data_IF_463572410123
#
_entry.id   IF_463572410123
#
_cell.length_a   1.000
_cell.length_b   1.000
_cell.length_c   1.000
_cell.angle_alpha   90.00
_cell.angle_beta   90.00
_cell.angle_gamma   90.00
#
_symmetry.space_group_name_H-M   'P 1'
#
loop_
_entity.id
_entity.type
_entity.pdbx_description
1 polymer ?
#
# COMPACT_ATOMS: atom_id res chain seq x y z
N UNK A 1 10.60 -14.99 -30.50
CA UNK A 1 10.29 -14.56 -29.00
C UNK A 1 9.20 -13.91 -29.29
N UNK A 2 7.87 -14.54 -29.58
CA UNK A 2 6.80 -13.85 -29.65
C UNK A 2 6.44 -13.20 -27.85
N UNK A 3 6.67 -11.69 -27.99
CA UNK A 3 5.89 -11.46 -26.49
C UNK A 3 4.28 -11.22 -26.57
N UNK A 4 3.37 -12.23 -25.62
CA UNK A 4 2.13 -12.22 -25.77
C UNK A 4 1.58 -10.98 -24.90
N UNK A 5 0.21 -10.79 -25.78
CA UNK A 5 -0.27 -9.02 -25.43
C UNK A 5 -0.37 -9.26 -24.12
N UNK A 6 0.21 -7.77 -23.64
CA UNK A 6 0.02 -7.58 -22.18
C UNK A 6 -1.73 -7.01 -22.29
N UNK A 7 -2.26 -8.09 -22.14
CA UNK A 7 -3.79 -7.61 -21.22
C UNK A 7 -3.62 -6.51 -20.45
N UNK A 8 -4.79 -5.31 -20.74
CA UNK A 8 -5.34 -4.25 -20.52
C UNK A 8 -5.12 -4.55 -18.51
N UNK A 9 -4.50 -4.43 -17.96
CA UNK A 9 -4.52 -4.89 -16.20
C UNK A 9 -4.92 -3.30 -15.59
N UNK A 10 -6.28 -3.12 -14.78
CA UNK A 10 -6.67 -2.26 -14.82
C UNK A 10 -6.05 -1.81 -13.24
N UNK A 11 -5.36 -1.19 -13.41
CA UNK A 11 -3.98 -0.71 -12.24
C UNK A 11 -3.86 0.81 -12.20
N UNK A 12 -3.47 0.89 -10.76
CA UNK A 12 -3.56 2.48 -10.20
C UNK A 12 -2.95 2.56 -9.53
N UNK A 13 -1.55 3.53 -10.04
CA UNK A 13 -0.45 3.82 -9.55
C UNK A 13 -0.64 5.43 -8.30
N UNK A 14 -0.49 5.47 -7.22
CA UNK A 14 -0.36 6.66 -6.28
C UNK A 14 0.51 6.93 -5.49
N UNK A 15 0.91 7.91 -4.46
CA UNK A 15 1.91 7.97 -4.33
C UNK A 15 1.77 8.97 -2.98
N UNK A 16 2.14 8.56 -1.89
CA UNK A 16 1.39 9.21 -0.18
C UNK A 16 3.28 9.45 -0.11
N UNK A 17 3.34 11.19 1.04
CA UNK A 17 4.60 11.59 1.00
C UNK A 17 4.31 12.78 2.32
N UNK A 18 5.31 12.47 3.36
CA UNK A 18 5.18 13.08 4.60
C UNK A 18 6.89 13.30 4.90
N UNK A 19 7.42 14.39 5.28
CA UNK A 19 8.24 14.97 5.11
C UNK A 19 9.40 14.72 4.00
N UNK A 20 10.52 13.82 4.19
CA UNK A 20 11.40 13.07 3.72
C UNK A 20 11.04 11.86 2.77
N UNK A 21 9.65 11.12 3.43
CA UNK A 21 9.75 9.91 3.33
C UNK A 21 8.78 9.84 1.95
N UNK A 22 8.72 8.75 1.05
CA UNK A 22 7.99 8.95 0.04
C UNK A 22 7.52 7.12 -0.26
N UNK A 23 6.27 7.12 0.10
CA UNK A 23 5.08 5.82 -0.34
C UNK A 23 4.92 5.89 -2.04
N UNK A 24 5.23 4.97 -2.39
CA UNK A 24 4.53 4.48 -3.99
C UNK A 24 3.65 3.04 -3.58
N UNK A 25 1.94 3.59 -3.53
CA UNK A 25 1.52 2.44 -3.62
C UNK A 25 0.88 2.04 -5.16
N UNK A 26 0.88 0.76 -5.63
CA UNK A 26 0.42 0.30 -6.79
C UNK A 26 -0.53 -1.00 -6.26
N UNK A 27 -2.30 -0.25 -6.86
CA UNK A 27 -3.14 -1.25 -7.01
C UNK A 27 -3.89 -1.73 -8.17
N UNK A 28 -4.05 -2.95 -8.02
CA UNK A 28 -4.63 -3.84 -9.11
C UNK A 28 -5.70 -4.62 -8.50
N UNK A 29 -6.74 -4.85 -9.59
CA UNK A 29 -7.32 -6.15 -9.22
C UNK A 29 -6.84 -7.30 -8.66
N UNK A 30 -7.53 -8.12 -7.84
CA UNK A 30 -6.77 -9.07 -7.07
C UNK A 30 -7.64 -9.48 -5.84
N UNK A 31 -7.01 -10.40 -4.97
CA UNK A 31 -7.48 -11.79 -3.96
C UNK A 31 -7.31 -10.86 -2.78
N UNK A 32 -7.40 -9.43 -2.55
CA UNK A 32 -7.15 -8.28 -0.91
C UNK A 32 -5.59 -8.32 -0.32
N UNK A 33 -4.42 -8.55 -1.13
CA UNK A 33 -3.02 -8.50 -0.58
C UNK A 33 -2.43 -7.41 -0.61
N UNK A 34 -2.68 -7.09 0.90
CA UNK A 34 -1.35 -5.67 1.07
C UNK A 34 -0.39 -5.80 1.58
N UNK A 35 1.09 -5.54 0.82
CA UNK A 35 2.32 -6.27 1.00
C UNK A 35 2.74 -4.25 1.33
N UNK A 36 3.84 -4.29 2.09
CA UNK A 36 4.37 -2.86 2.31
C UNK A 36 6.17 -3.26 2.11
N UNK A 37 6.79 -3.44 1.02
CA UNK A 37 8.28 -3.24 0.80
C UNK A 37 8.34 -5.03 0.88
N UNK A 38 7.56 -5.62 0.49
CA UNK A 38 7.51 -7.42 0.13
C UNK A 38 7.04 -7.83 1.55
N UNK A 39 6.49 -7.21 2.61
CA UNK A 39 6.22 -7.91 4.12
C UNK A 39 4.84 -8.15 3.89
N UNK A 40 4.25 -8.42 5.19
CA UNK A 40 2.63 -8.32 5.06
C UNK A 40 2.71 -7.21 6.21
N UNK A 41 1.63 -6.58 5.70
CA UNK A 41 1.27 -5.31 6.73
C UNK A 41 1.31 -5.36 8.18
N UNK A 42 0.99 -6.93 8.66
CA UNK A 42 1.26 -7.10 10.09
C UNK A 42 2.84 -7.30 10.57
N UNK A 43 3.88 -7.56 9.81
CA UNK A 43 4.85 -7.83 10.16
C UNK A 43 5.86 -6.14 10.30
N UNK A 44 4.83 -5.04 10.30
CA UNK A 44 5.45 -3.86 10.23
C UNK A 44 6.13 -3.29 11.32
N UNK A 45 7.48 -3.06 11.33
CA UNK A 45 7.40 -1.91 13.08
C UNK A 45 7.65 -0.73 12.41
N UNK A 46 7.74 0.19 13.95
CA UNK A 46 7.25 0.31 15.27
C UNK A 46 5.84 -0.59 15.30
N UNK A 47 5.07 -1.44 16.42
CA UNK A 47 3.85 -2.12 16.61
C UNK A 47 2.88 -0.90 16.94
N UNK A 48 3.66 -0.01 17.66
CA UNK A 48 2.51 0.93 18.52
C UNK A 48 1.91 1.52 17.64
N UNK A 49 2.89 1.72 15.95
CA UNK A 49 2.12 2.81 15.13
C UNK A 49 1.12 1.64 14.08
N UNK A 50 1.08 0.85 14.32
CA UNK A 50 0.83 -0.61 13.13
C UNK A 50 -1.10 0.18 13.34
N UNK A 51 -1.45 0.22 14.34
CA UNK A 51 -3.15 0.75 14.65
C UNK A 51 -3.12 2.11 13.08
N UNK A 52 -2.29 2.78 13.24
CA UNK A 52 -2.40 4.04 12.52
C UNK A 52 -2.35 3.87 11.10
N UNK A 53 -1.89 2.69 10.68
CA UNK A 53 -1.80 2.46 9.37
C UNK A 53 -2.65 1.60 8.93
N UNK A 54 -3.56 0.86 9.47
CA UNK A 54 -4.84 0.05 9.62
C UNK A 54 -5.91 0.67 9.66
N UNK A 55 -6.23 2.10 9.81
CA UNK A 55 -6.76 2.44 10.22
C UNK A 55 -7.82 3.00 8.66
N UNK A 56 -7.66 3.02 7.80
CA UNK A 56 -8.09 3.05 6.32
C UNK A 56 -8.98 1.66 6.23
N UNK A 57 -8.62 1.00 6.49
CA UNK A 57 -8.91 -0.45 6.31
C UNK A 57 -9.70 -0.93 7.09
N UNK A 58 -9.44 -0.13 8.54
CA UNK A 58 -10.80 -0.56 9.93
C UNK A 58 -11.80 0.42 9.58
N UNK A 59 -11.95 1.76 8.71
CA UNK A 59 -13.04 2.39 8.51
C UNK A 59 -13.59 2.16 7.46
N UNK A 60 -12.85 1.70 5.81
CA UNK A 60 -13.79 1.78 4.82
C UNK A 60 -14.44 -0.13 5.15
N UNK A 61 -14.07 -0.96 5.50
CA UNK A 61 -14.10 -2.50 5.92
C UNK A 61 -13.28 -3.14 5.17
N UNK A 62 -13.07 -4.65 5.30
CA UNK A 62 -12.23 -5.58 4.80
C UNK A 62 -12.87 -5.96 3.81
N UNK A 63 -14.27 -5.79 3.46
CA UNK A 63 -15.25 -5.88 2.27
C UNK A 63 -14.60 -5.09 1.36
N UNK A 64 -14.22 -3.92 0.95
CA UNK A 64 -13.67 -3.11 0.05
C UNK A 64 -11.93 -3.47 -0.53
N UNK A 65 -11.16 -3.93 0.43
CA UNK A 65 -9.89 -4.65 -0.01
C UNK A 65 -9.90 -5.86 -0.77
N UNK A 66 -10.86 -6.75 -0.37
CA UNK A 66 -11.37 -8.43 -0.80
C UNK A 66 -10.61 -8.21 -2.23
N UNK A 67 -11.24 -7.51 -2.93
CA UNK A 67 -11.25 -7.59 -4.86
C UNK A 67 -10.12 -6.63 -4.94
N UNK A 68 -8.46 -6.18 -4.26
CA UNK A 68 -8.00 -5.36 -5.35
C UNK A 68 -6.43 -6.22 -4.06
N UNK A 69 -5.45 -6.32 -4.53
CA UNK A 69 -4.10 -6.29 -4.38
C UNK A 69 -3.44 -5.04 -4.38
N UNK A 70 -2.52 -4.15 -3.16
CA UNK A 70 -2.02 -3.47 -2.64
C UNK A 70 -0.57 -3.34 -2.65
N UNK A 71 0.32 -3.07 -3.54
CA UNK A 71 1.97 -3.47 -2.93
C UNK A 71 2.38 -1.62 -2.67
N UNK A 72 2.68 -1.94 -1.66
CA UNK A 72 3.45 -0.63 -1.13
C UNK A 72 4.99 -0.39 -1.04
N UNK A 73 5.63 0.43 -2.08
CA UNK A 73 7.04 0.41 -1.59
C UNK A 73 7.44 1.95 -0.68
N UNK A 74 8.45 1.58 0.14
CA UNK A 74 8.57 3.37 0.61
C UNK A 74 10.39 3.31 0.56
N UNK A 75 10.43 4.47 0.65
CA UNK A 75 11.92 4.92 0.93
C UNK A 75 11.85 6.45 1.45
N UNK A 76 13.27 6.44 1.76
CA UNK A 76 13.58 7.98 2.78
C UNK A 76 12.84 7.99 3.88
N UNK A 77 12.99 8.87 4.97
CA UNK A 77 12.72 9.33 6.27
C UNK A 77 12.40 8.54 7.43
N UNK A 78 12.05 8.64 8.17
CA UNK A 78 12.32 7.65 9.55
C UNK A 78 11.16 7.01 10.11
N UNK A 79 10.77 5.89 10.48
CA UNK A 79 9.63 4.89 10.71
C UNK A 79 8.40 5.42 11.07
N UNK A 80 8.57 6.81 11.30
CA UNK A 80 7.08 7.67 11.96
C UNK A 80 6.30 8.11 10.54
N UNK A 81 7.51 8.47 9.57
CA UNK A 81 7.13 9.71 8.57
C UNK A 81 7.03 8.64 7.72
N UNK A 82 7.67 7.30 7.49
CA UNK A 82 7.10 6.37 6.71
C UNK A 82 5.77 5.63 6.93
N UNK A 83 5.03 5.22 8.45
CA UNK A 83 4.11 5.12 8.58
C UNK A 83 3.15 6.07 7.57
N UNK A 84 2.61 7.41 8.30
CA UNK A 84 2.18 8.02 7.76
C UNK A 84 2.31 8.56 5.89
N UNK A 85 3.30 8.40 5.63
CA UNK A 85 3.13 8.34 3.83
C UNK A 85 2.60 6.79 3.23
N UNK A 86 2.93 5.76 4.28
CA UNK A 86 2.11 4.40 3.86
C UNK A 86 0.58 4.51 3.76
N UNK A 87 -0.07 5.24 5.21
CA UNK A 87 -1.37 5.28 5.38
C UNK A 87 -2.24 6.01 4.27
N UNK A 88 -0.94 7.10 4.07
CA UNK A 88 -1.68 8.57 3.00
C UNK A 88 -1.71 7.78 1.15
N UNK A 89 -1.05 6.96 1.37
CA UNK A 89 -0.96 5.99 0.17
C UNK A 89 -1.81 5.06 -0.38
N UNK A 90 -2.17 4.03 0.79
CA UNK A 90 -3.39 3.29 1.05
C UNK A 90 -4.56 4.26 0.77
N UNK A 91 -4.84 5.09 1.43
CA UNK A 91 -6.42 5.77 1.24
C UNK A 91 -6.35 6.17 -0.11
N UNK A 92 -5.41 6.87 -1.26
CA UNK A 92 -5.53 7.41 -2.13
C UNK A 92 -5.82 5.97 -3.23
N UNK A 93 -5.31 4.89 -2.83
CA UNK A 93 -5.16 3.74 -3.71
C UNK A 93 -6.54 3.05 -4.19
#
# INVERSE_FOLDING_TARGET
MEQAPKESVNSVQVFGRKKTATAVAYCKNGNGLLKVNGRPLDLLEPQILKYKLLEPILLLGKERFAGVDIRVRVKGGGHISQIYAIRQAISKA
#
